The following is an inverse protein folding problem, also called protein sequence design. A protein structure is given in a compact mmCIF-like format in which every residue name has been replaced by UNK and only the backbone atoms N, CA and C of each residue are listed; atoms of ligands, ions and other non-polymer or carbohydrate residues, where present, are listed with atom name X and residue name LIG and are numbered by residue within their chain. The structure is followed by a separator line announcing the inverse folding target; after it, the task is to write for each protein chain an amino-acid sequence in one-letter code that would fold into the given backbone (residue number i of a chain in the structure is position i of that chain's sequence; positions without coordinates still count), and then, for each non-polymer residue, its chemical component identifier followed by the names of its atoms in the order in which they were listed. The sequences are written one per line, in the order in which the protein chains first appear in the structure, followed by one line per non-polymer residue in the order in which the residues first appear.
data_IF_046854976258
#
_entry.id   IF_046854976258
#
_cell.length_a   1.000
_cell.length_b   1.000
_cell.length_c   1.000
_cell.angle_alpha   90.00
_cell.angle_beta   90.00
_cell.angle_gamma   90.00
#
_symmetry.space_group_name_H-M   'P 1'
#
loop_
_entity.id
_entity.type
_entity.pdbx_description
1 polymer ?
#
# COMPACT_ATOMS: atom_id res chain seq x y z
N UNK A 1 -29.40 19.29 -0.23
CA UNK A 1 -27.97 19.32 0.54
C UNK A 1 -27.64 18.53 1.89
N UNK A 2 -26.29 18.37 1.40
CA UNK A 2 -25.69 17.43 3.15
C UNK A 2 -25.25 18.93 3.96
N UNK A 3 -25.94 19.04 4.69
CA UNK A 3 -25.36 19.42 5.79
C UNK A 3 -24.27 18.83 6.74
N UNK A 4 -23.78 17.85 5.82
CA UNK A 4 -22.35 17.46 6.78
C UNK A 4 -21.35 17.94 6.79
N UNK A 5 -20.63 18.05 7.63
CA UNK A 5 -19.37 18.66 8.19
C UNK A 5 -18.36 17.80 8.30
N UNK A 6 -17.46 17.62 7.77
CA UNK A 6 -16.28 16.36 7.90
C UNK A 6 -15.20 17.46 8.27
N UNK A 7 -14.79 16.67 9.66
CA UNK A 7 -13.22 17.44 10.36
C UNK A 7 -12.73 15.99 10.05
N UNK A 8 -11.52 15.99 9.47
CA UNK A 8 -10.37 15.33 9.33
C UNK A 8 -8.72 15.65 10.22
N UNK A 9 -8.70 14.75 11.50
CA UNK A 9 -7.85 15.01 12.44
C UNK A 9 -7.51 13.60 12.66
N UNK A 10 -5.84 14.00 12.77
CA UNK A 10 -4.89 13.37 13.37
C UNK A 10 -5.20 13.20 15.19
N UNK A 11 -5.55 11.79 15.13
CA UNK A 11 -5.48 11.33 16.76
C UNK A 11 -4.44 10.32 17.10
N UNK A 12 -3.43 10.62 18.14
CA UNK A 12 -2.24 9.87 18.72
C UNK A 12 -3.24 9.28 20.08
N UNK A 13 -2.95 7.81 20.17
CA UNK A 13 -3.56 6.79 21.12
C UNK A 13 -2.53 6.60 22.46
N UNK A 14 -2.60 6.82 23.67
CA UNK A 14 -1.41 6.95 24.61
C UNK A 14 -1.51 5.57 24.95
N UNK A 15 -0.39 5.08 26.01
CA UNK A 15 -0.53 3.67 26.29
C UNK A 15 -1.56 3.14 27.39
N UNK A 16 -2.54 4.26 28.02
CA UNK A 16 -3.63 4.63 29.07
C UNK A 16 -5.30 4.22 28.02
N UNK A 17 -4.57 4.26 26.80
CA UNK A 17 -5.68 4.32 25.87
C UNK A 17 -6.34 5.44 26.00
N UNK A 18 -6.35 6.43 26.03
CA UNK A 18 -6.21 7.99 25.87
C UNK A 18 -6.09 8.48 24.61
N UNK A 19 -6.92 8.93 24.10
CA UNK A 19 -7.08 9.68 22.50
C UNK A 19 -6.68 10.98 22.56
N UNK A 20 -5.48 12.03 21.86
CA UNK A 20 -5.32 13.16 22.06
C UNK A 20 -5.28 13.54 20.53
N UNK A 21 -5.69 14.86 20.31
CA UNK A 21 -5.24 15.22 18.72
C UNK A 21 -3.84 15.83 18.94
N UNK A 22 -3.40 15.22 17.23
CA UNK A 22 -1.29 15.73 17.05
C UNK A 22 -2.34 17.11 16.62
N UNK A 23 -2.45 17.83 16.40
CA UNK A 23 -2.87 19.03 16.63
C UNK A 23 -4.21 20.01 17.16
N UNK A 24 -3.66 19.86 18.47
CA UNK A 24 -4.91 20.57 19.46
C UNK A 24 -5.95 21.54 19.01
N UNK A 25 -4.98 22.78 18.54
CA UNK A 25 -5.46 23.83 18.37
C UNK A 25 -6.22 23.37 17.24
N UNK A 26 -5.77 23.14 15.94
CA UNK A 26 -7.21 23.15 14.89
C UNK A 26 -8.08 22.37 14.86
N UNK A 27 -8.11 21.15 15.73
CA UNK A 27 -8.63 20.47 16.32
C UNK A 27 -10.11 20.81 16.83
N UNK A 28 -9.74 21.47 18.20
CA UNK A 28 -10.70 22.32 18.53
C UNK A 28 -11.48 23.27 17.72
N UNK A 29 -10.70 24.42 16.91
CA UNK A 29 -11.05 24.90 16.05
C UNK A 29 -12.04 24.22 14.94
N UNK A 30 -12.20 23.28 14.61
CA UNK A 30 -13.37 22.47 13.89
C UNK A 30 -14.36 21.74 14.34
N UNK A 31 -13.70 21.86 16.07
CA UNK A 31 -15.11 20.72 16.76
C UNK A 31 -16.16 22.24 16.82
N UNK A 32 -15.59 23.80 17.57
CA UNK A 32 -16.14 24.57 18.23
C UNK A 32 -16.98 24.94 16.50
N UNK A 33 -16.56 24.99 15.74
CA UNK A 33 -17.07 25.20 14.33
C UNK A 33 -18.82 24.73 14.02
N UNK A 34 -18.49 23.28 14.27
CA UNK A 34 -18.85 22.17 14.24
C UNK A 34 -20.74 22.79 14.78
N UNK A 35 -19.53 23.18 16.66
CA UNK A 35 -21.52 23.46 17.84
C UNK A 35 -21.83 24.47 17.10
N UNK A 36 -20.82 25.66 16.82
CA UNK A 36 -21.87 26.75 16.13
C UNK A 36 -22.63 26.55 15.29
N UNK A 37 -22.82 25.95 14.42
CA UNK A 37 -23.31 25.50 13.36
C UNK A 37 -24.59 24.32 13.99
N UNK A 38 -24.88 23.94 15.19
CA UNK A 38 -25.39 23.44 15.88
C UNK A 38 -25.76 21.70 15.39
N UNK A 39 -24.69 21.51 15.29
CA UNK A 39 -24.89 19.93 14.55
C UNK A 39 -24.27 18.90 15.17
N UNK A 40 -24.85 18.06 15.22
CA UNK A 40 -24.43 16.97 16.13
C UNK A 40 -23.39 16.10 15.20
N UNK A 41 -22.96 15.99 15.94
CA UNK A 41 -21.23 15.34 15.90
C UNK A 41 -20.97 13.86 15.87
N UNK A 42 -20.75 13.28 14.72
CA UNK A 42 -20.20 11.83 15.03
C UNK A 42 -18.77 11.81 14.74
N UNK A 43 -18.44 10.97 16.09
CA UNK A 43 -16.92 10.64 15.50
C UNK A 43 -16.96 8.72 15.25
N UNK A 44 -16.01 9.36 13.59
CA UNK A 44 -15.41 7.56 13.44
C UNK A 44 -14.42 7.32 13.38
N UNK A 45 -13.69 6.40 14.01
CA UNK A 45 -12.43 6.15 13.77
C UNK A 45 -11.61 4.82 13.19
N UNK A 46 -10.60 5.84 12.27
CA UNK A 46 -10.11 4.86 11.25
C UNK A 46 -8.38 4.86 11.75
N UNK A 47 -8.12 3.28 11.50
CA UNK A 47 -6.87 2.96 11.62
C UNK A 47 -5.67 3.85 10.47
N UNK A 48 -4.71 4.67 10.85
CA UNK A 48 -4.33 5.13 9.36
C UNK A 48 -3.21 3.68 8.64
N UNK A 49 -3.51 3.90 7.26
CA UNK A 49 -3.01 2.85 6.56
C UNK A 49 -1.64 3.80 5.68
N UNK A 50 -0.65 3.14 6.34
CA UNK A 50 0.73 3.29 5.34
C UNK A 50 0.14 4.02 4.15
N UNK A 51 0.49 4.75 3.20
CA UNK A 51 0.92 5.12 1.90
C UNK A 51 2.40 4.56 1.73
N UNK A 52 2.26 3.64 0.56
CA UNK A 52 3.96 3.32 -0.13
C UNK A 52 4.35 4.36 -0.74
N UNK A 53 5.67 4.76 -0.40
CA UNK A 53 6.44 5.74 -1.39
C UNK A 53 6.36 6.18 -2.40
N UNK A 54 6.44 6.79 -3.32
CA UNK A 54 6.93 7.28 -4.81
C UNK A 54 8.32 6.52 -5.48
N UNK A 55 9.33 6.85 -3.91
CA UNK A 55 10.42 5.99 -4.73
C UNK A 55 10.35 4.68 -4.67
N UNK A 56 9.25 3.61 -3.48
CA UNK A 56 9.59 2.64 -3.66
C UNK A 56 8.28 2.02 -4.66
N UNK A 57 7.42 2.61 -5.10
CA UNK A 57 7.25 2.84 -6.89
C UNK A 57 7.50 2.77 -7.76
N UNK A 58 8.15 3.81 -7.79
CA UNK A 58 9.29 3.43 -9.24
C UNK A 58 10.31 2.93 -9.22
N UNK A 59 10.87 2.44 -8.13
CA UNK A 59 11.60 1.15 -8.01
C UNK A 59 10.97 -0.13 -8.47
N UNK A 60 9.51 -0.48 -7.88
CA UNK A 60 8.99 -1.22 -8.72
C UNK A 60 8.72 -1.70 -10.12
N UNK A 61 8.70 -0.27 -10.35
CA UNK A 61 8.23 -0.04 -11.93
C UNK A 61 9.74 -0.44 -12.59
N UNK A 62 11.20 0.19 -12.48
CA UNK A 62 12.11 -0.16 -12.70
C UNK A 62 12.51 -1.66 -12.99
N UNK A 63 12.29 -2.16 -11.95
CA UNK A 63 12.42 -3.74 -12.00
C UNK A 63 11.79 -4.34 -12.68
N UNK A 64 10.44 -4.28 -12.74
CA UNK A 64 9.37 -4.95 -13.80
C UNK A 64 10.20 -4.81 -15.04
N UNK A 65 10.60 -3.09 -15.74
CA UNK A 65 11.42 -2.71 -16.85
C UNK A 65 12.23 -3.48 -16.99
N UNK A 66 13.24 -3.79 -16.59
CA UNK A 66 14.65 -4.42 -16.77
C UNK A 66 14.15 -5.67 -16.72
N UNK A 67 13.34 -6.98 -16.49
CA UNK A 67 12.31 -7.63 -16.92
C UNK A 67 12.09 -7.64 -17.99
N UNK A 68 11.00 -6.93 -18.45
CA UNK A 68 10.42 -6.22 -19.68
C UNK A 68 11.31 -6.63 -21.05
N UNK A 69 12.38 -5.72 -20.67
CA UNK A 69 13.56 -5.10 -21.64
C UNK A 69 14.20 -6.76 -21.64
N UNK A 70 14.12 -7.23 -20.94
CA UNK A 70 15.29 -8.76 -21.29
C UNK A 70 14.33 -10.10 -21.82
N UNK A 71 13.48 -9.96 -21.54
CA UNK A 71 12.05 -10.95 -21.94
C UNK A 71 11.42 -10.93 -23.24
N UNK A 72 11.28 -9.25 -23.19
CA UNK A 72 10.54 -9.18 -24.52
C UNK A 72 9.00 -9.08 -23.95
N UNK A 73 8.43 -8.88 -22.48
CA UNK A 73 7.49 -8.97 -22.44
C UNK A 73 6.48 -7.12 -22.13
N UNK A 74 5.50 -7.41 -22.06
CA UNK A 74 4.50 -6.41 -21.93
C UNK A 74 4.78 -6.17 -20.57
N UNK A 75 4.65 -4.81 -20.03
CA UNK A 75 4.99 -4.22 -18.29
C UNK A 75 3.45 -5.13 -17.86
N UNK A 76 2.36 -4.89 -17.91
CA UNK A 76 1.39 -5.39 -16.97
C UNK A 76 1.41 -6.77 -17.14
N UNK A 77 1.59 -7.47 -18.18
CA UNK A 77 1.60 -9.29 -18.10
C UNK A 77 2.77 -9.37 -17.29
N UNK A 78 4.33 -9.08 -17.28
CA UNK A 78 5.45 -8.97 -16.34
C UNK A 78 4.86 -9.14 -14.69
N UNK A 79 4.32 -7.64 -14.83
CA UNK A 79 3.57 -7.83 -13.19
C UNK A 79 2.57 -8.57 -12.80
N UNK A 80 1.88 -9.03 -13.41
CA UNK A 80 0.86 -9.97 -13.10
C UNK A 80 1.63 -11.37 -12.91
N UNK A 81 3.05 -11.69 -13.68
CA UNK A 81 3.48 -12.92 -13.59
C UNK A 81 4.03 -12.73 -12.18
N UNK A 82 4.84 -11.87 -11.98
CA UNK A 82 6.03 -11.55 -10.56
C UNK A 82 4.59 -11.83 -9.65
N UNK A 83 3.93 -10.95 -9.60
CA UNK A 83 2.79 -11.13 -8.16
C UNK A 83 2.06 -12.46 -7.92
N UNK A 84 1.91 -12.98 -9.04
CA UNK A 84 1.11 -14.81 -8.89
C UNK A 84 2.50 -15.53 -8.53
N UNK A 85 3.75 -15.59 -9.10
CA UNK A 85 5.03 -16.25 -8.13
C UNK A 85 5.12 -16.13 -7.11
N UNK A 86 5.36 -14.57 -6.38
CA UNK A 86 4.97 -14.23 -5.14
C UNK A 86 3.51 -14.79 -4.11
N UNK A 87 3.00 -14.39 -4.22
CA UNK A 87 2.07 -13.80 -3.88
C UNK A 87 0.28 -14.70 -4.23
N UNK A 88 0.21 -15.47 -5.58
CA UNK A 88 -0.73 -16.22 -5.81
C UNK A 88 -0.85 -17.29 -5.46
N UNK A 89 -2.28 -17.75 -5.14
CA UNK A 89 -2.16 -19.44 -3.96
C UNK A 89 -3.82 -19.58 -5.06
N UNK A 90 -4.12 -20.92 -4.49
CA UNK A 90 -4.97 -21.51 -4.78
C UNK A 90 -6.30 -21.89 -3.82
N UNK A 91 -7.22 -21.34 -4.43
CA UNK A 91 -8.37 -21.40 -3.52
C UNK A 91 -9.62 -22.52 -4.17
N UNK A 92 -9.93 -23.38 -3.27
CA UNK A 92 -11.13 -24.32 -3.70
C UNK A 92 -12.26 -23.55 -3.83
N UNK A 93 -13.13 -23.91 -4.78
CA UNK A 93 -14.59 -23.50 -4.82
C UNK A 93 -15.67 -24.79 -3.99
N UNK A 94 -16.58 -24.10 -3.68
CA UNK A 94 -17.58 -24.71 -3.31
C UNK A 94 -17.98 -26.40 -4.41
N UNK A 95 -17.79 -25.55 -4.89
CA UNK A 95 -17.88 -27.35 -6.50
C UNK A 95 -16.90 -28.07 -6.56
N UNK A 96 -16.03 -28.08 -5.67
CA UNK A 96 -14.84 -28.55 -5.81
C UNK A 96 -13.66 -28.43 -6.76
N UNK A 97 -13.60 -27.62 -7.42
CA UNK A 97 -12.83 -26.57 -8.74
C UNK A 97 -11.80 -26.02 -7.86
N UNK A 98 -10.27 -25.70 -8.07
CA UNK A 98 -9.90 -25.10 -7.66
C UNK A 98 -9.57 -24.01 -8.83
N UNK A 99 -9.30 -22.90 -8.01
CA UNK A 99 -9.36 -20.92 -9.04
C UNK A 99 -7.71 -20.68 -8.22
N UNK A 100 -6.77 -20.03 -9.57
CA UNK A 100 -5.83 -19.30 -9.11
C UNK A 100 -6.51 -18.13 -8.74
N UNK A 101 -5.92 -17.69 -7.31
CA UNK A 101 -5.95 -16.24 -7.28
C UNK A 101 -4.92 -15.60 -6.89
N UNK A 102 -4.26 -14.54 -7.72
CA UNK A 102 -3.74 -13.28 -8.06
C UNK A 102 -4.02 -12.14 -7.18
N UNK A 103 -3.79 -11.53 -5.83
CA UNK A 103 -3.43 -10.46 -5.09
C UNK A 103 -3.72 -9.37 -5.96
N UNK A 104 -3.67 -8.42 -6.04
CA UNK A 104 -3.61 -6.97 -6.46
C UNK A 104 -2.41 -6.35 -5.57
N UNK A 105 -1.17 -5.53 -6.10
CA UNK A 105 -0.28 -4.92 -5.05
C UNK A 105 -0.80 -3.94 -4.92
N UNK A 106 -2.18 -3.18 -4.96
CA UNK A 106 -2.47 -1.99 -4.00
C UNK A 106 -3.17 -2.71 -2.92
N UNK A 107 -2.93 -4.13 -2.51
CA UNK A 107 -3.24 -4.78 -1.05
C UNK A 107 -2.16 -4.59 -0.26
N UNK A 108 -0.96 -4.42 -0.94
CA UNK A 108 0.82 -4.97 -0.33
C UNK A 108 0.75 -4.05 0.90
N UNK A 109 1.13 -4.18 1.92
CA UNK A 109 1.37 -3.42 3.17
C UNK A 109 2.66 -3.08 2.24
N UNK A 110 3.50 -1.89 3.05
CA UNK A 110 4.82 -1.33 2.76
C UNK A 110 6.16 -2.07 2.97
N UNK A 111 6.02 -3.19 4.30
CA UNK A 111 7.03 -4.25 4.16
C UNK A 111 6.38 -5.47 2.94
N UNK A 112 5.57 -5.61 2.88
CA UNK A 112 5.18 -6.56 1.75
C UNK A 112 5.49 -6.37 0.64
N UNK A 113 5.21 -5.10 0.38
CA UNK A 113 6.04 -4.66 -0.66
C UNK A 113 7.35 -4.39 -1.22
N UNK A 114 7.96 -4.48 0.44
CA UNK A 114 9.58 -4.78 -0.13
C UNK A 114 9.76 -6.14 -0.13
N UNK A 115 9.51 -7.08 0.59
CA UNK A 115 9.88 -7.95 -0.02
C UNK A 115 9.30 -8.37 -0.98
N UNK A 116 8.13 -8.12 -2.08
CA UNK A 116 8.22 -8.34 -3.30
C UNK A 116 9.17 -7.71 -4.09
N UNK A 117 9.75 -6.74 -4.33
CA UNK A 117 11.12 -6.04 -4.70
C UNK A 117 11.92 -6.70 -4.20
N UNK A 118 12.40 -7.20 -3.31
CA UNK A 118 13.59 -8.19 -3.21
C UNK A 118 13.20 -10.06 -4.33
N UNK A 119 12.14 -9.81 -3.91
CA UNK A 119 11.84 -11.23 -4.68
C UNK A 119 12.21 -10.97 -6.32
N UNK A 120 11.79 -10.01 -6.76
CA UNK A 120 12.09 -9.37 -8.09
C UNK A 120 13.81 -9.62 -8.56
N UNK A 121 14.15 -8.97 -7.52
CA UNK A 121 15.71 -8.38 -8.05
C UNK A 121 16.47 -9.40 -7.79
N UNK A 122 15.78 -10.88 -6.51
CA UNK A 122 16.60 -11.91 -7.19
C UNK A 122 16.30 -12.31 -7.71
N UNK A 123 15.30 -12.68 -8.47
CA UNK A 123 14.77 -13.53 -9.83
C UNK A 123 15.88 -12.67 -10.67
N UNK A 124 15.78 -11.44 -10.90
CA UNK A 124 16.52 -10.80 -12.20
C UNK A 124 18.03 -11.36 -11.69
N UNK A 125 18.38 -11.32 -10.66
CA UNK A 125 20.01 -11.58 -10.99
C UNK A 125 20.39 -13.26 -10.85
N UNK A 126 19.41 -13.67 -10.30
CA UNK A 126 19.69 -14.89 -10.31
C UNK A 126 19.18 -16.19 -11.59
N UNK A 127 18.07 -15.94 -11.96
CA UNK A 127 17.85 -16.17 -13.47
C UNK A 127 18.34 -15.51 -14.31
N UNK A 128 17.54 -14.61 -14.51
CA UNK A 128 18.44 -13.86 -16.06
C UNK A 128 19.66 -13.06 -16.11
N UNK A 129 20.45 -13.36 -14.61
CA UNK A 129 22.07 -13.09 -15.03
C UNK A 129 22.13 -11.91 -15.10
N UNK A 130 21.04 -11.01 -14.48
CA UNK A 130 21.18 -9.10 -14.90
C UNK A 130 22.22 -8.66 -13.36
N UNK A 131 23.20 -7.78 -13.60
CA UNK A 131 23.94 -6.81 -12.63
C UNK A 131 22.92 -5.40 -12.15
N UNK A 132 22.82 -6.37 -10.99
CA UNK A 132 21.87 -4.46 -10.24
C UNK A 132 22.99 -3.64 -9.30
N UNK A 133 23.23 -2.95 -9.44
CA UNK A 133 24.34 -2.01 -8.06
C UNK A 133 24.01 -1.78 -7.19
N UNK A 134 24.63 -1.91 -6.09
CA UNK A 134 24.30 -2.20 -5.21
C UNK A 134 23.17 -1.10 -4.48
N UNK A 135 23.92 0.09 -4.73
CA UNK A 135 22.99 1.59 -4.78
C UNK A 135 22.00 1.46 -5.17
N UNK A 136 21.62 1.30 -6.17
CA UNK A 136 20.21 0.77 -6.80
C UNK A 136 19.71 -0.20 -5.98
N UNK A 137 19.73 -1.24 -5.63
CA UNK A 137 19.31 -2.07 -4.61
C UNK A 137 18.55 -1.54 -3.84
N UNK A 138 19.32 -0.52 -2.96
CA UNK A 138 18.62 0.11 -1.80
C UNK A 138 17.85 1.39 -1.94
N UNK A 139 17.01 1.69 -3.10
CA UNK A 139 16.86 2.98 -3.33
C UNK A 139 15.47 2.78 -2.58
N UNK A 140 15.25 2.97 -1.17
CA UNK A 140 14.10 3.13 -0.51
C UNK A 140 12.80 4.07 -0.76
#
# INVERSE_FOLDING_TARGET
MSDEVTVLAALIVGQDGSLRAENPAVFRRSLQRARMLGKTVFAELHREKRVRSLPQNARLHWLINLFCEWAGWEKNEAKHWFVNKFAGYDEALPSGQVERRVPSTATFTVERMVEFQDFIERFLIVECGMQIPADERRSA
#
